data_IF_896078526141
#
_entry.id   IF_896078526141
#
_cell.length_a   1.000
_cell.length_b   1.000
_cell.length_c   1.000
_cell.angle_alpha   90.00
_cell.angle_beta   90.00
_cell.angle_gamma   90.00
#
_symmetry.space_group_name_H-M   'P 1'
#
loop_
_entity.id
_entity.type
_entity.pdbx_description
1 polymer ?
#
# COMPACT_ATOMS: atom_id res chain seq x y z
N UNK A 1 25.05 -0.88 17.01
CA UNK A 1 24.70 0.35 17.01
C UNK A 1 23.65 0.89 16.11
N UNK A 2 23.58 0.51 14.55
CA UNK A 2 22.64 1.07 13.65
C UNK A 2 21.62 0.47 14.28
N UNK A 3 21.26 -1.01 14.59
CA UNK A 3 20.07 -1.63 15.06
C UNK A 3 19.22 -1.45 16.24
N UNK A 4 20.04 -0.04 17.31
CA UNK A 4 19.47 0.49 18.10
C UNK A 4 18.40 1.74 17.94
N UNK A 5 18.48 1.92 16.93
CA UNK A 5 17.33 3.23 16.03
C UNK A 5 16.45 2.50 15.66
N UNK A 6 15.87 1.45 14.92
CA UNK A 6 14.81 0.63 14.45
C UNK A 6 13.76 0.59 15.61
N UNK A 7 12.79 1.44 15.76
CA UNK A 7 11.72 1.15 16.58
C UNK A 7 10.55 1.51 15.79
N UNK A 8 9.50 0.93 16.04
CA UNK A 8 7.96 1.40 16.09
C UNK A 8 7.44 2.27 16.93
N UNK A 9 6.77 3.40 16.69
CA UNK A 9 6.32 4.03 17.84
C UNK A 9 5.52 3.41 19.09
N UNK A 10 4.85 3.80 19.87
CA UNK A 10 4.21 3.53 20.96
C UNK A 10 2.83 2.48 20.70
N UNK A 11 2.14 3.28 20.19
CA UNK A 11 0.97 2.82 19.36
C UNK A 11 0.70 1.69 18.57
N UNK A 12 2.13 0.95 17.60
CA UNK A 12 2.02 0.21 17.13
C UNK A 12 2.05 -1.34 18.18
N UNK A 13 0.51 -2.00 17.37
CA UNK A 13 0.20 -2.97 18.51
C UNK A 13 -0.35 -4.02 17.23
N UNK A 14 -0.24 -5.47 17.54
CA UNK A 14 -0.85 -6.47 16.37
C UNK A 14 -2.67 -6.22 16.42
N UNK A 15 -3.16 -5.72 15.34
CA UNK A 15 -4.55 -5.75 15.44
C UNK A 15 -5.44 -6.68 14.38
N UNK A 16 -6.28 -7.17 15.69
CA UNK A 16 -6.90 -8.50 14.69
C UNK A 16 -8.01 -8.75 13.49
N UNK A 17 -7.56 -7.39 12.39
CA UNK A 17 -8.28 -7.41 11.44
C UNK A 17 -8.30 -8.32 10.38
N UNK A 18 -8.22 -9.43 10.06
CA UNK A 18 -8.43 -10.43 9.04
C UNK A 18 -9.60 -10.68 8.26
N UNK A 19 -8.99 -10.67 7.01
CA UNK A 19 -10.18 -10.90 5.85
C UNK A 19 -10.34 -12.57 5.40
N UNK A 20 -11.45 -12.97 4.82
CA UNK A 20 -11.35 -13.90 4.11
C UNK A 20 -10.35 -14.04 2.93
N UNK A 21 -9.84 -13.17 2.66
CA UNK A 21 -8.28 -13.49 1.72
C UNK A 21 -6.73 -14.00 2.37
N UNK A 22 -6.91 -13.66 3.89
CA UNK A 22 -5.76 -13.43 4.36
C UNK A 22 -5.02 -15.17 4.29
N UNK A 23 -3.60 -14.48 4.22
CA UNK A 23 -2.89 -15.54 3.99
C UNK A 23 -3.10 -15.84 2.60
N UNK A 24 -3.46 -15.82 2.07
CA UNK A 24 -3.86 -15.85 0.44
C UNK A 24 -3.11 -15.26 -0.22
N UNK A 25 -2.41 -15.96 -1.25
CA UNK A 25 -1.87 -15.07 -2.56
C UNK A 25 -2.09 -15.76 -4.08
N UNK A 26 -2.02 -14.74 -5.40
CA UNK A 26 -2.40 -14.83 -6.34
C UNK A 26 -1.28 -14.62 -7.76
N UNK A 27 -1.35 -14.61 -8.56
CA UNK A 27 -0.26 -15.22 -9.40
C UNK A 27 -1.27 -13.42 -10.30
N UNK A 28 -0.84 -12.46 -10.26
CA UNK A 28 -1.43 -11.76 -10.94
C UNK A 28 -0.89 -11.87 -12.46
N UNK A 29 0.24 -11.66 -12.70
CA UNK A 29 1.45 -11.71 -13.82
C UNK A 29 2.16 -13.02 -13.70
N UNK A 30 3.45 -13.35 -14.47
CA UNK A 30 3.78 -14.46 -14.30
C UNK A 30 5.13 -13.72 -13.02
N UNK A 31 5.61 -12.74 -13.10
CA UNK A 31 6.47 -12.26 -12.05
C UNK A 31 5.90 -10.86 -11.02
N UNK A 32 4.51 -11.08 -11.26
CA UNK A 32 3.63 -10.08 -10.22
C UNK A 32 2.79 -10.83 -9.39
N UNK A 33 3.46 -11.31 -7.64
CA UNK A 33 2.27 -11.92 -6.92
C UNK A 33 1.45 -10.80 -5.82
N UNK A 34 0.26 -10.73 -5.99
CA UNK A 34 0.08 -10.02 -4.73
C UNK A 34 -0.42 -11.35 -3.60
N UNK A 35 -0.23 -10.57 -2.48
CA UNK A 35 -0.79 -11.91 -1.14
C UNK A 35 -0.91 -10.89 -0.65
N UNK A 36 -2.44 -11.48 0.07
CA UNK A 36 -2.95 -10.45 1.16
C UNK A 36 -2.95 -11.04 2.59
N UNK A 37 -2.05 -10.11 3.21
CA UNK A 37 -1.63 -10.29 4.87
C UNK A 37 -2.98 -9.22 5.76
N UNK A 38 -3.52 -10.26 6.58
CA UNK A 38 -5.07 -9.78 7.09
C UNK A 38 -5.88 -8.76 6.27
N UNK A 39 -5.90 -7.79 5.89
CA UNK A 39 -6.75 -6.91 4.77
C UNK A 39 -5.98 -5.94 4.39
N UNK A 40 -4.45 -6.27 4.10
CA UNK A 40 -3.85 -5.33 3.12
C UNK A 40 -3.20 -6.49 2.56
N UNK A 41 -2.74 -5.57 1.20
CA UNK A 41 -2.05 -6.07 0.38
C UNK A 41 -0.63 -6.02 0.37
N UNK A 42 0.40 -7.40 0.00
CA UNK A 42 2.19 -6.88 -0.43
C UNK A 42 2.10 -7.38 -1.74
N UNK A 43 2.97 -7.04 -2.84
CA UNK A 43 3.23 -7.42 -4.17
C UNK A 43 4.77 -8.01 -3.70
N UNK A 44 5.03 -9.02 -4.56
CA UNK A 44 6.27 -10.02 -4.75
C UNK A 44 6.44 -9.31 -6.32
N UNK A 45 7.63 -8.97 -6.88
CA UNK A 45 7.84 -8.36 -8.50
C UNK A 45 8.90 -9.28 -8.65
N UNK A 46 8.78 -10.48 -9.89
CA UNK A 46 9.98 -11.06 -9.85
C UNK A 46 9.40 -12.56 -10.08
N UNK A 47 9.96 -12.91 -11.26
CA UNK A 47 9.95 -14.77 -11.34
C UNK A 47 10.32 -15.44 -10.25
N UNK A 48 9.90 -16.65 -10.07
CA UNK A 48 10.38 -17.45 -9.37
C UNK A 48 11.76 -17.76 -9.72
N UNK A 49 12.04 -18.09 -10.75
CA UNK A 49 13.47 -19.02 -11.42
C UNK A 49 14.32 -17.86 -11.71
N UNK A 50 13.91 -16.49 -11.54
CA UNK A 50 14.79 -15.80 -11.73
C UNK A 50 16.05 -15.31 -10.27
N UNK A 51 15.29 -15.93 -9.43
CA UNK A 51 15.90 -15.68 -8.14
C UNK A 51 15.94 -13.88 -6.95
N UNK A 52 15.97 -12.72 -8.58
CA UNK A 52 15.64 -11.96 -7.99
C UNK A 52 14.12 -11.26 -8.13
N UNK A 53 13.66 -10.85 -7.03
CA UNK A 53 12.73 -9.50 -7.18
C UNK A 53 12.53 -9.06 -5.98
N UNK A 54 11.64 -8.00 -6.02
CA UNK A 54 11.43 -6.93 -5.06
C UNK A 54 9.60 -6.67 -4.23
N UNK A 55 10.02 -6.48 -2.76
CA UNK A 55 8.66 -6.47 -1.84
C UNK A 55 8.23 -5.60 -2.06
N UNK A 56 6.89 -5.68 -2.18
CA UNK A 56 6.46 -3.91 -2.19
C UNK A 56 5.24 -4.01 -1.01
N UNK A 57 5.50 -2.50 -0.25
CA UNK A 57 4.91 -3.14 1.17
C UNK A 57 5.03 -3.58 1.60
N UNK A 58 4.93 -3.80 3.26
CA UNK A 58 5.51 -4.39 4.31
C UNK A 58 4.28 -4.97 5.72
N UNK A 59 3.39 -4.84 5.05
CA UNK A 59 1.77 -5.69 5.82
C UNK A 59 1.39 -4.94 6.91
N UNK A 60 0.69 -5.50 7.66
CA UNK A 60 0.59 -5.30 9.17
C UNK A 60 1.00 -5.43 10.20
N UNK A 61 0.96 -4.74 11.48
CA UNK A 61 1.88 -5.04 12.85
C UNK A 61 1.73 -6.48 12.88
N UNK A 62 2.87 -7.57 12.88
CA UNK A 62 2.78 -8.81 13.38
C UNK A 62 2.67 -9.87 12.83
N UNK A 63 3.25 -9.03 11.36
CA UNK A 63 3.03 -10.32 9.89
C UNK A 63 4.11 -10.52 9.06
N UNK A 64 5.14 -10.39 10.14
CA UNK A 64 6.62 -10.98 9.73
C UNK A 64 6.36 -12.47 8.89
N UNK A 65 6.37 -12.89 9.51
CA UNK A 65 6.36 -14.81 9.68
C UNK A 65 5.99 -14.98 8.70
N UNK A 66 4.47 -14.34 8.05
CA UNK A 66 3.64 -14.41 7.13
C UNK A 66 4.40 -14.22 5.94
N UNK A 67 4.59 -12.94 5.99
CA UNK A 67 5.39 -12.83 5.00
C UNK A 67 6.94 -13.25 3.97
N UNK A 68 7.45 -13.65 5.27
CA UNK A 68 8.64 -14.80 5.19
C UNK A 68 7.95 -15.92 4.68
N UNK A 69 6.94 -16.23 4.99
CA UNK A 69 6.99 -17.88 4.69
C UNK A 69 6.51 -17.75 3.09
N UNK A 70 5.38 -16.69 2.59
CA UNK A 70 5.00 -16.16 1.16
C UNK A 70 6.32 -16.17 0.55
N UNK A 71 7.09 -15.17 0.60
CA UNK A 71 8.41 -15.39 0.13
C UNK A 71 9.14 -16.35 0.09
N UNK A 72 9.33 -17.28 1.24
CA UNK A 72 10.11 -18.94 0.71
C UNK A 72 9.07 -20.15 0.38
N UNK A 73 7.68 -19.80 0.21
CA UNK A 73 6.79 -20.39 -0.59
C UNK A 73 7.47 -20.43 -2.30
N UNK A 74 7.31 -18.85 -2.53
CA UNK A 74 7.25 -18.57 -3.88
C UNK A 74 8.51 -18.32 -4.59
N UNK A 75 9.60 -18.40 -3.92
CA UNK A 75 11.14 -18.30 -4.67
C UNK A 75 12.15 -19.00 -3.70
N UNK A 76 11.63 -20.00 -2.65
CA UNK A 76 12.73 -21.07 -2.35
C UNK A 76 12.79 -20.90 -0.71
N UNK A 77 12.91 -21.46 -0.39
CA UNK A 77 13.82 -21.45 1.16
C UNK A 77 14.66 -20.22 1.71
N UNK A 78 15.01 -19.72 2.50
CA UNK A 78 15.58 -18.40 2.62
C UNK A 78 16.05 -17.63 1.66
N UNK A 79 14.70 -16.95 0.39
CA UNK A 79 15.41 -16.48 -0.03
C UNK A 79 14.63 -15.03 0.24
N UNK A 80 15.30 -13.92 -0.18
CA UNK A 80 15.06 -12.93 0.58
C UNK A 80 15.17 -11.48 -0.60
N UNK A 81 13.99 -10.08 -0.85
CA UNK A 81 14.46 -9.49 -2.02
C UNK A 81 15.32 -8.55 -1.73
N UNK A 82 15.55 -8.25 -3.21
CA UNK A 82 16.48 -6.95 -3.33
C UNK A 82 16.17 -5.64 -2.41
N UNK A 83 15.31 -5.18 -2.50
CA UNK A 83 14.81 -4.06 -1.68
C UNK A 83 13.45 -4.30 -1.75
N UNK A 84 12.85 -3.35 -0.60
CA UNK A 84 11.57 -3.11 -0.16
C UNK A 84 10.95 -1.91 -0.60
N UNK A 85 10.29 -1.67 -1.73
CA UNK A 85 9.73 -0.67 -1.71
C UNK A 85 8.29 0.03 -1.07
N UNK A 86 8.12 1.13 -0.70
CA UNK A 86 6.84 1.42 0.31
C UNK A 86 6.13 2.60 -1.08
N UNK A 87 5.30 2.43 -0.89
CA UNK A 87 4.15 2.85 -1.91
C UNK A 87 3.71 4.57 -0.78
N UNK A 88 3.76 4.15 0.84
CA UNK A 88 3.55 5.46 1.70
C UNK A 88 4.00 4.37 2.98
N UNK A 89 3.79 5.08 4.11
CA UNK A 89 3.86 4.84 5.15
C UNK A 89 2.86 4.89 6.63
N UNK A 90 1.95 4.27 6.14
CA UNK A 90 0.69 3.99 6.99
C UNK A 90 1.02 2.58 7.20
N UNK A 91 0.35 2.24 8.88
CA UNK A 91 0.68 1.41 9.82
C UNK A 91 0.74 0.20 9.20
N UNK A 92 -0.52 -0.06 8.29
CA UNK A 92 -0.69 -1.54 7.37
C UNK A 92 -0.19 -1.82 6.45
N UNK A 93 1.01 -0.93 5.95
CA UNK A 93 1.61 -0.79 4.81
C UNK A 93 3.18 -0.94 5.58
N UNK A 94 3.73 -0.41 6.54
CA UNK A 94 5.06 -0.26 7.40
C UNK A 94 5.16 -1.44 8.51
N UNK A 95 3.49 -2.12 8.50
CA UNK A 95 3.61 -2.57 10.20
C UNK A 95 4.94 -4.33 10.42
N UNK A 96 5.16 -4.60 9.21
CA UNK A 96 6.47 -5.80 9.54
C UNK A 96 7.67 -5.20 9.24
N UNK A 97 7.94 -3.80 9.06
CA UNK A 97 9.15 -3.31 8.35
C UNK A 97 10.58 -3.69 8.50
N UNK A 98 10.14 -3.52 10.11
CA UNK A 98 11.28 -3.38 11.19
C UNK A 98 11.97 -5.03 11.15
N UNK A 99 10.88 -6.27 11.48
CA UNK A 99 11.63 -7.61 11.78
C UNK A 99 12.06 -7.73 10.03
N UNK A 100 11.43 -7.29 9.15
CA UNK A 100 11.63 -7.54 7.66
C UNK A 100 13.41 -7.29 7.44
N UNK A 101 13.26 -5.87 7.81
CA UNK A 101 15.19 -5.28 8.05
C UNK A 101 15.62 -5.90 8.33
N UNK A 102 15.62 -6.55 9.82
CA UNK A 102 16.51 -7.41 10.80
C UNK A 102 17.03 -8.79 9.74
N UNK A 103 15.35 -9.33 9.37
CA UNK A 103 16.05 -10.43 8.86
C UNK A 103 16.47 -10.76 7.67
N UNK A 104 16.40 -9.80 6.79
CA UNK A 104 16.94 -9.58 5.29
C UNK A 104 18.27 -8.87 5.28
N UNK A 105 17.96 -7.84 5.77
CA UNK A 105 19.10 -6.38 5.85
C UNK A 105 19.00 -5.96 4.08
N UNK A 106 17.63 -5.61 3.70
CA UNK A 106 17.89 -4.90 2.27
C UNK A 106 17.83 -4.03 2.37
N UNK A 107 17.89 -2.54 1.63
CA UNK A 107 17.53 -1.18 1.32
C UNK A 107 15.79 -0.85 1.38
N UNK A 108 15.66 -0.20 2.04
CA UNK A 108 14.51 0.55 1.99
C UNK A 108 14.23 1.65 1.14
N UNK A 109 12.78 1.65 0.22
CA UNK A 109 12.96 2.97 -0.63
C UNK A 109 11.43 3.78 -0.47
N UNK A 110 11.39 4.82 -0.71
CA UNK A 110 10.15 5.62 -0.11
C UNK A 110 10.21 6.89 -0.83
N UNK A 111 9.04 7.66 -1.20
CA UNK A 111 9.15 9.02 -1.93
C UNK A 111 9.49 9.53 -0.81
N UNK A 112 10.32 10.80 -0.52
CA UNK A 112 11.28 12.38 -0.14
C UNK A 112 9.94 12.77 1.12
N UNK A 113 8.92 12.87 0.12
CA UNK A 113 8.12 13.50 1.52
C UNK A 113 7.37 12.22 2.61
N UNK A 114 7.45 10.80 2.02
CA UNK A 114 7.33 9.76 3.27
C UNK A 114 7.99 9.68 3.99
N UNK A 115 9.35 9.94 4.33
CA UNK A 115 10.44 10.20 5.35
C UNK A 115 10.73 11.02 6.07
N UNK A 116 9.88 11.71 6.51
CA UNK A 116 9.71 11.93 7.50
C UNK A 116 8.82 11.36 8.73
N UNK A 117 8.10 10.53 8.26
CA UNK A 117 7.22 9.98 9.07
C UNK A 117 7.98 8.20 9.53
N UNK A 118 8.73 8.08 8.16
CA UNK A 118 9.49 6.85 8.27
C UNK A 118 11.00 7.01 9.12
N UNK A 119 10.75 8.12 9.51
CA UNK A 119 12.68 8.62 10.16
C UNK A 119 12.15 9.13 11.54
N UNK A 120 10.76 8.87 12.44
CA UNK A 120 10.64 9.70 13.38
C UNK A 120 10.25 10.92 13.25
N UNK A 121 10.43 11.65 12.37
CA UNK A 121 10.35 13.45 12.66
C UNK A 121 8.94 14.15 12.77
N UNK A 122 8.27 12.98 12.25
CA UNK A 122 6.49 13.39 12.42
C UNK A 122 6.08 12.41 12.08
N UNK A 123 4.28 12.63 12.61
CA UNK A 123 3.57 11.98 12.92
C UNK A 123 2.39 12.23 11.17
N UNK A 124 1.94 11.18 11.14
CA UNK A 124 0.36 11.61 9.96
C UNK A 124 -0.56 12.22 10.79
N UNK A 125 -1.22 13.04 9.78
CA UNK A 125 -2.54 13.61 9.96
C UNK A 125 -3.57 12.54 11.07
N UNK A 126 -3.76 12.54 12.41
CA UNK A 126 -5.13 12.00 12.92
C UNK A 126 -6.23 11.49 12.01
N UNK A 127 -6.25 10.30 11.68
CA UNK A 127 -7.96 9.71 11.03
C UNK A 127 -8.68 10.34 11.34
N UNK A 128 -9.72 10.40 10.18
CA UNK A 128 -11.08 11.39 10.54
C UNK A 128 -12.25 10.23 11.22
N UNK A 129 -12.74 10.16 12.16
CA UNK A 129 -13.63 9.56 12.83
C UNK A 129 -15.16 9.89 12.50
N UNK A 130 -15.34 11.14 11.75
CA UNK A 130 -16.02 11.22 11.70
C UNK A 130 -16.98 11.19 10.43
N UNK A 131 -16.11 11.09 9.46
CA UNK A 131 -16.86 10.23 8.06
C UNK A 131 -17.77 8.70 8.25
N UNK A 132 -18.55 9.09 7.08
CA UNK A 132 -19.26 7.75 6.87
C UNK A 132 -18.47 6.97 6.82
N UNK A 133 -18.10 5.77 7.79
CA UNK A 133 -17.17 4.70 7.78
C UNK A 133 -17.27 3.63 8.22
N UNK A 134 -19.09 3.37 8.88
CA UNK A 134 -19.20 2.55 10.14
C UNK A 134 -18.22 2.17 11.20
N UNK A 135 -18.21 0.77 11.58
CA UNK A 135 -17.63 0.42 12.62
C UNK A 135 -15.84 0.90 12.44
N UNK A 136 -15.28 0.75 10.91
CA UNK A 136 -13.67 0.99 10.70
C UNK A 136 -13.38 2.66 11.18
N UNK A 137 -14.51 3.08 10.35
CA UNK A 137 -13.94 4.76 10.86
C UNK A 137 -13.66 4.89 12.13
N UNK A 138 -15.00 4.71 12.65
CA UNK A 138 -15.07 4.90 14.63
C UNK A 138 -14.04 3.94 15.05
N UNK A 139 -13.57 3.77 15.10
CA UNK A 139 -12.10 2.92 16.00
C UNK A 139 -10.88 3.45 14.83
N UNK A 140 -10.57 3.95 14.11
CA UNK A 140 -9.73 4.41 13.67
C UNK A 140 -8.51 5.23 14.12
N UNK A 141 -9.14 5.98 15.44
CA UNK A 141 -8.42 6.83 16.44
C UNK A 141 -7.86 5.72 17.16
N UNK A 142 -8.09 4.76 17.68
CA UNK A 142 -7.01 3.80 17.77
C UNK A 142 -5.94 2.40 17.08
N UNK A 143 -5.94 2.54 15.78
CA UNK A 143 -5.16 2.71 14.67
C UNK A 143 -3.99 3.08 14.86
N UNK A 144 -2.58 2.23 14.79
CA UNK A 144 -1.24 3.16 15.07
C UNK A 144 -1.06 4.46 13.81
N UNK A 145 -0.81 5.63 14.60
CA UNK A 145 -0.58 6.54 13.85
C UNK A 145 0.64 7.19 14.24
N UNK A 146 1.63 6.80 15.30
CA UNK A 146 2.69 7.16 15.62
C UNK A 146 4.16 7.07 14.44
N UNK A 147 4.88 8.15 14.43
CA UNK A 147 6.04 7.73 13.17
C UNK A 147 6.19 6.60 13.48
N UNK A 148 7.63 5.64 12.76
CA UNK A 148 8.47 4.62 13.05
C UNK A 148 9.64 5.25 12.54
N UNK A 149 10.96 4.72 13.47
CA UNK A 149 11.85 5.09 13.10
C UNK A 149 12.81 4.20 12.62
N UNK A 150 13.13 4.45 11.28
CA UNK A 150 14.08 3.13 10.48
C UNK A 150 15.71 3.88 9.93
N UNK A 151 15.45 4.88 10.70
CA UNK A 151 17.45 5.77 10.56
C UNK A 151 17.57 5.32 8.94
N UNK A 152 19.00 5.27 8.90
CA UNK A 152 19.74 4.95 7.41
C UNK A 152 19.51 3.76 6.46
N UNK A 153 18.59 3.23 6.94
CA UNK A 153 17.59 2.38 6.31
C UNK A 153 16.82 2.37 5.08
N UNK A 154 16.04 3.58 5.20
CA UNK A 154 15.05 3.97 4.13
C UNK A 154 15.97 5.41 3.37
N UNK A 155 15.86 5.34 2.16
CA UNK A 155 16.58 6.11 1.46
C UNK A 155 15.39 6.43 0.57
N UNK A 156 15.47 7.86 -0.25
CA UNK A 156 15.05 8.42 -1.47
C UNK A 156 14.50 7.88 -2.85
N UNK A 157 13.20 7.53 -2.71
CA UNK A 157 12.95 6.68 -4.44
C UNK A 157 13.78 8.23 -5.69
N UNK A 158 14.40 7.35 -6.49
CA UNK A 158 15.44 8.45 -7.64
C UNK A 158 13.97 9.14 -8.27
N UNK A 159 14.84 10.71 -8.09
CA UNK A 159 13.87 11.47 -8.72
C UNK A 159 13.12 11.79 -10.62
N UNK A 160 14.30 10.76 -11.27
CA UNK A 160 13.98 10.24 -12.38
C UNK A 160 12.51 9.15 -12.62
N UNK A 161 12.06 9.11 -11.34
CA UNK A 161 11.15 7.91 -11.72
C UNK A 161 11.36 7.08 -11.80
N UNK A 162 12.46 6.27 -12.00
CA UNK A 162 13.05 4.69 -12.04
C UNK A 162 12.84 4.28 -10.05
N UNK A 163 12.80 2.83 -10.68
CA UNK A 163 12.66 1.74 -8.96
C UNK A 163 13.48 1.22 -9.28
N UNK A 164 14.53 1.32 -8.48
CA UNK A 164 15.48 0.22 -7.59
C UNK A 164 15.10 -1.05 -8.22
N UNK A 165 16.05 -1.70 -8.43
CA UNK A 165 16.13 -3.52 -8.80
C UNK A 165 14.23 -3.73 -9.31
N UNK A 166 14.11 -2.59 -10.60
CA UNK A 166 12.62 -2.88 -11.20
C UNK A 166 12.92 -1.67 -12.69
N UNK A 167 13.71 -2.37 -13.07
CA UNK A 167 13.69 -0.98 -14.58
C UNK A 167 12.85 -0.96 -15.21
N UNK A 168 11.35 -2.13 -15.40
CA UNK A 168 10.58 -1.56 -16.46
C UNK A 168 9.14 -1.25 -15.90
N UNK A 169 9.37 -0.71 -14.46
CA UNK A 169 8.54 0.13 -13.82
C UNK A 169 9.12 1.36 -13.53
N UNK A 170 8.18 2.50 -13.39
CA UNK A 170 8.07 3.65 -13.06
C UNK A 170 7.59 3.70 -11.82
N UNK A 171 8.00 4.77 -10.92
CA UNK A 171 6.89 5.24 -9.95
C UNK A 171 6.60 6.56 -10.40
N UNK A 172 5.03 6.55 -9.96
CA UNK A 172 4.03 7.75 -10.34
C UNK A 172 3.48 8.63 -8.91
N UNK A 173 4.09 9.83 -8.52
CA UNK A 173 3.76 10.56 -7.44
C UNK A 173 2.34 10.83 -7.72
N UNK A 174 1.48 10.19 -6.33
CA UNK A 174 -0.17 10.39 -6.78
C UNK A 174 -0.45 10.51 -4.92
N UNK A 175 -0.19 11.81 -5.02
CA UNK A 175 -0.45 12.09 -3.22
C UNK A 175 -1.64 12.49 -3.05
N UNK A 176 -2.52 12.94 -2.15
CA UNK A 176 -3.48 12.58 -1.54
C UNK A 176 -4.45 12.39 0.28
N UNK A 177 -4.26 10.73 -0.55
CA UNK A 177 -4.14 9.43 1.02
C UNK A 177 -2.81 10.36 1.98
N UNK A 178 -1.77 10.00 1.42
CA UNK A 178 -0.76 10.36 2.01
C UNK A 178 0.29 11.38 1.26
N UNK A 179 1.05 12.24 1.80
CA UNK A 179 1.57 13.62 1.03
C UNK A 179 3.03 12.61 -0.47
N UNK A 180 3.19 11.71 0.19
CA UNK A 180 3.90 11.14 -0.16
C UNK A 180 3.77 9.74 -1.28
N UNK A 181 2.43 9.69 -0.61
CA UNK A 181 2.11 8.18 -1.89
C UNK A 181 2.69 8.11 -3.40
N UNK A 182 2.98 6.86 -3.48
CA UNK A 182 3.22 6.61 -4.92
C UNK A 182 2.44 5.36 -5.51
N UNK A 183 2.25 5.24 -6.98
CA UNK A 183 2.01 4.17 -7.44
C UNK A 183 3.37 3.41 -8.60
N UNK A 184 3.20 2.29 -8.50
CA UNK A 184 4.33 2.05 -10.04
C UNK A 184 3.65 1.69 -11.45
N UNK A 185 3.90 1.77 -12.39
CA UNK A 185 3.40 1.69 -13.72
C UNK A 185 4.36 0.84 -14.46
N UNK A 186 4.08 -0.27 -14.88
CA UNK A 186 4.85 -1.08 -15.76
C UNK A 186 4.08 -0.53 -17.55
N UNK A 187 4.98 -0.14 -18.22
CA UNK A 187 4.28 0.37 -19.88
C UNK A 187 3.95 -0.49 -20.53
N UNK A 188 5.13 -1.31 -20.76
CA UNK A 188 4.99 -2.45 -21.94
C UNK A 188 3.65 -3.62 -21.73
N UNK A 189 3.49 -4.26 -20.15
CA UNK A 189 1.92 -4.83 -20.20
C UNK A 189 0.83 -3.85 -19.57
N UNK A 190 0.83 -2.23 -19.21
CA UNK A 190 0.14 -1.69 -18.22
C UNK A 190 -0.49 -2.06 -16.79
N UNK A 191 0.30 -2.83 -16.29
CA UNK A 191 0.45 -3.20 -15.34
C UNK A 191 0.73 -2.33 -14.26
N UNK A 192 -0.45 -2.05 -12.75
CA UNK A 192 -0.40 -0.94 -12.19
C UNK A 192 -0.40 -1.90 -10.60
N UNK A 193 0.60 -1.28 -10.05
CA UNK A 193 0.81 -1.54 -8.14
C UNK A 193 0.17 -0.46 -7.87
N UNK A 194 -1.46 0.10 -7.66
CA UNK A 194 -1.75 1.55 -7.44
C UNK A 194 -1.29 1.83 -5.60
N UNK A 195 -0.61 1.30 -5.08
CA UNK A 195 -1.13 1.30 -3.05
C UNK A 195 -2.61 1.70 -2.76
N UNK A 196 -2.75 2.52 -2.25
CA UNK A 196 -4.01 3.27 -1.48
C UNK A 196 -4.80 4.95 -2.40
N UNK A 197 -3.90 4.46 -3.51
CA UNK A 197 -4.92 5.78 -4.42
C UNK A 197 -6.14 6.04 -4.62
N UNK A 198 -6.50 4.41 -5.39
CA UNK A 198 -7.54 3.81 -5.21
C UNK A 198 -7.45 2.28 -4.43
N UNK A 199 -8.49 1.99 -4.53
CA UNK A 199 -8.93 0.54 -3.71
C UNK A 199 -9.88 -0.44 -4.61
N UNK A 200 -9.47 -1.46 -4.08
CA UNK A 200 -10.67 -2.71 -5.17
C UNK A 200 -11.48 -3.27 -3.53
N UNK A 201 -11.80 -2.76 -2.97
CA UNK A 201 -12.35 -3.20 -1.59
C UNK A 201 -13.45 -1.82 -1.07
N UNK A 202 -14.27 -1.48 -0.70
CA UNK A 202 -14.90 -0.63 0.38
C UNK A 202 -14.31 -0.62 1.20
N UNK A 203 -13.35 0.20 1.87
CA UNK A 203 -12.64 0.18 3.43
C UNK A 203 -13.62 1.03 4.34
N UNK A 204 -14.71 1.51 4.18
CA UNK A 204 -15.10 1.76 5.31
C UNK A 204 -16.36 1.18 5.63
N UNK A 205 -16.53 -0.07 4.60
CA UNK A 205 -17.35 -1.22 5.19
C UNK A 205 -16.79 -2.44 5.92
N UNK A 206 -16.89 -2.50 7.20
CA UNK A 206 -16.28 -3.60 7.70
C UNK A 206 -17.04 -5.43 7.14
N UNK A 207 -18.29 -5.16 6.64
CA UNK A 207 -18.68 -6.49 6.58
C UNK A 207 -18.06 -6.22 4.87
N UNK A 208 -17.10 -5.75 3.94
CA UNK A 208 -16.94 -5.70 2.64
C UNK A 208 -15.55 -6.21 2.81
N UNK A 209 -14.70 -5.59 3.52
CA UNK A 209 -13.73 -5.70 4.23
C UNK A 209 -13.20 -7.08 4.43
N UNK A 210 -13.68 -7.69 5.10
CA UNK A 210 -13.81 -8.98 5.96
C UNK A 210 -14.38 -10.06 4.62
N UNK A 211 -15.17 -9.79 3.73
CA UNK A 211 -15.73 -10.45 2.31
C UNK A 211 -15.61 -10.58 1.53
N UNK A 212 -14.47 -9.53 1.44
CA UNK A 212 -13.20 -8.59 0.01
C UNK A 212 -14.43 -8.50 -1.55
N UNK A 213 -15.53 -8.40 -0.88
CA UNK A 213 -16.49 -7.82 -1.49
C UNK A 213 -15.81 -6.88 -2.92
N UNK A 214 -15.87 -7.51 -4.37
CA UNK A 214 -14.93 -6.17 -5.58
C UNK A 214 -15.56 -4.95 -5.44
N UNK A 215 -15.17 -3.39 -5.10
CA UNK A 215 -15.78 -2.76 -5.62
C UNK A 215 -14.67 -1.44 -5.53
N UNK A 216 -14.51 -1.03 -6.86
CA UNK A 216 -13.75 0.27 -7.62
C UNK A 216 -14.52 1.57 -6.67
N UNK A 217 -13.06 1.91 -5.88
CA UNK A 217 -13.75 2.88 -5.17
C UNK A 217 -12.12 4.02 -4.62
N UNK A 218 -12.00 5.24 -4.18
CA UNK A 218 -11.32 6.19 -3.79
C UNK A 218 -10.67 5.68 -3.03
N UNK A 219 -9.27 6.17 -2.12
CA UNK A 219 -8.63 5.67 -0.97
C UNK A 219 -9.93 5.18 0.32
N UNK A 220 -8.88 5.06 1.34
CA UNK A 220 -9.13 4.77 2.81
C UNK A 220 -9.98 5.90 2.84
N UNK A 221 -11.36 6.58 3.63
CA UNK A 221 -11.76 7.90 3.61
C UNK A 221 -11.19 8.11 4.85
N UNK A 222 -10.93 7.67 5.90
CA UNK A 222 -10.37 8.11 7.42
C UNK A 222 -9.33 8.41 7.36
N UNK A 223 -8.17 8.28 6.44
CA UNK A 223 -6.96 8.24 6.50
C UNK A 223 -6.19 9.44 5.33
N UNK A 224 -7.91 9.78 4.56
CA UNK A 224 -6.87 10.70 3.71
C UNK A 224 -7.87 12.18 3.26
N UNK A 225 -6.01 12.76 3.67
CA UNK A 225 -6.37 14.42 4.37
C UNK A 225 -6.39 15.21 2.89
N UNK A 226 -6.02 14.96 1.60
CA UNK A 226 -6.36 15.57 0.73
C UNK A 226 -7.11 15.09 -0.44
N UNK A 227 -8.29 15.34 -0.38
CA UNK A 227 -9.09 14.84 -1.65
C UNK A 227 -8.62 15.37 -3.02
N UNK A 228 -8.47 16.70 -2.98
CA UNK A 228 -8.28 17.33 -4.32
C UNK A 228 -6.87 16.79 -4.84
N UNK A 229 -6.00 16.10 -4.29
CA UNK A 229 -4.80 15.75 -4.85
C UNK A 229 -5.17 14.25 -5.27
N UNK A 230 -6.03 13.55 -4.45
CA UNK A 230 -6.51 11.90 -4.88
C UNK A 230 -7.16 11.90 -5.76
N UNK A 231 -8.07 12.82 -6.41
CA UNK A 231 -8.78 13.23 -7.49
C UNK A 231 -7.64 13.31 -8.83
N UNK A 232 -7.13 14.09 -8.46
CA UNK A 232 -6.30 14.31 -9.89
C UNK A 232 -4.83 12.82 -9.49
N UNK A 233 -4.74 12.27 -8.78
CA UNK A 233 -4.01 11.10 -8.63
C UNK A 233 -4.44 9.74 -9.44
N UNK A 234 -6.15 9.96 -8.95
CA UNK A 234 -7.15 8.90 -9.36
C UNK A 234 -6.87 9.09 -11.36
N UNK A 235 -7.37 10.21 -11.66
CA UNK A 235 -7.76 10.97 -13.02
C UNK A 235 -6.28 10.48 -13.79
N UNK A 236 -4.56 10.57 -12.94
CA UNK A 236 -3.54 10.46 -13.56
C UNK A 236 -3.26 8.79 -14.34
N UNK A 237 -4.11 7.78 -12.88
CA UNK A 237 -3.51 6.77 -13.07
C UNK A 237 -4.91 6.12 -14.11
N UNK A 238 -5.76 6.75 -14.13
CA UNK A 238 -6.93 6.45 -14.77
C UNK A 238 -6.65 6.33 -16.59
N UNK A 239 -5.78 7.66 -16.93
CA UNK A 239 -5.24 7.85 -17.87
C UNK A 239 -4.20 7.24 -18.31
N UNK A 240 -3.75 6.23 -18.05
CA UNK A 240 -2.56 5.38 -18.04
C UNK A 240 -3.49 3.71 -18.98
N UNK A 241 -4.64 3.47 -18.33
CA UNK A 241 -4.98 2.22 -19.05
C UNK A 241 -4.85 1.35 -18.94
N UNK A 242 -4.80 1.28 -17.29
CA UNK A 242 -3.91 -0.32 -17.03
C UNK A 242 -4.54 -1.34 -17.63
N UNK A 243 -3.97 -2.18 -17.05
CA UNK A 243 -4.48 -3.92 -18.05
C UNK A 243 -4.75 -4.41 -16.18
N UNK A 244 -4.33 -4.41 -15.87
CA UNK A 244 -4.18 -4.53 -14.42
C UNK A 244 -3.94 -3.83 -12.89
N UNK A 245 -4.43 -3.95 -12.38
CA UNK A 245 -4.25 -3.46 -11.09
C UNK A 245 -4.05 -4.12 -9.73
N UNK A 246 -3.18 -4.11 -9.19
CA UNK A 246 -3.20 -4.36 -8.00
C UNK A 246 -3.51 -2.83 -7.04
N UNK A 247 -4.04 -3.09 -5.99
CA UNK A 247 -4.64 -2.02 -4.88
C UNK A 247 -3.59 -2.11 -3.55
N UNK A 248 -3.65 -1.74 -2.31
CA UNK A 248 -3.34 -1.61 -1.04
C UNK A 248 -4.32 -2.55 -0.03
N UNK A 249 -5.84 -2.72 -0.61
CA UNK A 249 -6.68 -3.16 -0.55
C UNK A 249 -7.62 -3.76 -1.16
N UNK A 250 -8.41 -4.79 -1.01
CA UNK A 250 -9.02 -5.96 -2.03
C UNK A 250 -8.42 -6.58 -3.32
N UNK A 251 -9.25 -7.36 -3.79
CA UNK A 251 -8.78 -8.35 -4.56
C UNK A 251 -8.24 -7.49 -6.15
N UNK A 252 -7.16 -8.24 -6.43
CA UNK A 252 -6.37 -7.21 -8.16
C UNK A 252 -7.37 -7.56 -8.96
N UNK A 253 -7.98 -6.83 -10.01
CA UNK A 253 -8.67 -6.25 -10.87
C UNK A 253 -8.16 -6.32 -12.42
N UNK A 254 -9.07 -6.60 -13.32
CA UNK A 254 -7.89 -6.60 -14.78
C UNK A 254 -9.43 -6.31 -16.18
N UNK A 255 -8.55 -6.53 -16.87
CA UNK A 255 -10.10 -6.12 -18.26
C UNK A 255 -10.77 -4.68 -18.33
N UNK A 256 -12.13 -5.40 -18.17
CA UNK A 256 -13.10 -4.20 -18.76
C UNK A 256 -13.61 -4.04 -16.90
N UNK A 257 -13.34 -4.93 -16.52
CA UNK A 257 -13.93 -4.50 -14.46
C UNK A 257 -12.99 -3.04 -14.17
N UNK A 258 -11.56 -3.35 -14.05
CA UNK A 258 -10.93 -2.18 -13.84
C UNK A 258 -11.00 -1.04 -15.06
N UNK A 259 -11.22 -1.37 -16.16
CA UNK A 259 -11.32 -0.22 -16.77
C UNK A 259 -11.90 0.53 -16.86
N UNK A 260 -13.74 0.29 -16.64
CA UNK A 260 -14.90 0.91 -16.64
C UNK A 260 -15.25 1.24 -15.41
N UNK A 261 -14.62 0.58 -14.23
CA UNK A 261 -14.15 0.78 -12.92
C UNK A 261 -13.35 2.29 -12.44
N UNK A 262 -12.03 2.49 -12.56
CA UNK A 262 -11.69 3.27 -12.77
C UNK A 262 -11.60 4.55 -13.39
N UNK A 263 -12.49 4.14 -14.72
CA UNK A 263 -13.10 6.01 -15.46
C UNK A 263 -14.05 6.16 -14.47
N UNK A 264 -15.00 5.37 -14.38
CA UNK A 264 -16.18 5.69 -13.91
C UNK A 264 -15.84 6.89 -11.71
N UNK A 265 -14.65 5.65 -11.43
CA UNK A 265 -14.34 6.65 -10.61
C UNK A 265 -13.41 7.88 -10.33
N UNK A 266 -12.62 8.11 -12.12
CA UNK A 266 -12.00 9.03 -12.33
C UNK A 266 -12.89 10.52 -12.54
N UNK A 267 -13.88 9.54 -13.38
CA UNK A 267 -15.37 10.53 -13.93
C UNK A 267 -16.55 11.51 -12.41
N UNK A 268 -16.75 10.51 -11.86
CA UNK A 268 -17.87 10.64 -10.57
C UNK A 268 -17.04 10.53 -9.11
N UNK A 269 -15.85 11.45 -9.37
CA UNK A 269 -14.60 11.05 -7.86
C UNK A 269 -15.46 11.53 -6.69
N UNK A 270 -15.77 12.79 -6.69
CA UNK A 270 -16.50 13.76 -5.37
C UNK A 270 -17.52 12.63 -5.13
N UNK A 271 -19.00 11.86 -5.72
CA UNK A 271 -19.54 11.39 -5.46
C UNK A 271 -19.80 10.01 -4.97
N UNK A 272 -18.41 9.27 -5.22
CA UNK A 272 -18.12 7.96 -5.01
C UNK A 272 -17.00 7.48 -4.22
N UNK A 273 -16.19 8.42 -4.06
CA UNK A 273 -15.17 8.41 -3.23
C UNK A 273 -15.08 9.63 -1.78
N UNK A 274 -15.88 10.99 -2.07
CA UNK A 274 -15.89 12.12 -1.06
C UNK A 274 -16.92 11.86 -0.71
N UNK A 275 -16.93 12.41 0.49
CA UNK A 275 -17.87 12.51 1.69
C UNK A 275 -18.79 13.80 1.71
N UNK A 276 -20.26 13.85 2.13
CA UNK A 276 -20.68 15.13 2.46
C UNK A 276 -20.36 15.72 3.78
N UNK A 277 -19.46 14.86 4.77
CA UNK A 277 -19.25 15.62 5.72
C UNK A 277 -17.48 14.88 6.30
N UNK A 278 -16.56 15.29 6.74
CA UNK A 278 -15.35 15.31 7.14
C UNK A 278 -14.64 16.26 7.49
N UNK A 279 -13.72 15.93 8.58
CA UNK A 279 -12.52 17.00 9.01
C UNK A 279 -11.83 17.43 7.93
N UNK A 280 -11.52 16.43 6.19
CA UNK A 280 -10.58 17.07 5.55
C UNK A 280 -11.73 17.44 4.66
N UNK A 281 -12.92 16.72 4.37
CA UNK A 281 -14.12 17.32 3.10
C UNK A 281 -13.45 19.03 2.71
N UNK A 282 -13.51 19.95 2.08
CA UNK A 282 -13.49 20.86 2.40
C UNK A 282 -14.06 21.57 1.13
#
# INVERSE_FOLDING_TARGET
>A
MADELLHYGEDYHFIPATSAASGGGVSVLPDLYCHTVQIVNICLVGRPDDGAFVLIDAGMPGSADDIISAVEDRFGSGSRPQAIILTHGHFDHVGALIELIREWNVPVYAHKDELPYLTGKTRYPEPDASVEGGLLAKISPFFPNEPIQLGDHVHPLPEDGTVPHLPEFRWLHTPGHTPGHISLFRPHDAALIAGDAFVTVRQDSLYKVLTQQTEITGPPRYYTTDWTAARESVRKLAALFPSVAVTGHGAPVAGEELRDGLTKLARDFDRIAVLDYGKYVH
#
